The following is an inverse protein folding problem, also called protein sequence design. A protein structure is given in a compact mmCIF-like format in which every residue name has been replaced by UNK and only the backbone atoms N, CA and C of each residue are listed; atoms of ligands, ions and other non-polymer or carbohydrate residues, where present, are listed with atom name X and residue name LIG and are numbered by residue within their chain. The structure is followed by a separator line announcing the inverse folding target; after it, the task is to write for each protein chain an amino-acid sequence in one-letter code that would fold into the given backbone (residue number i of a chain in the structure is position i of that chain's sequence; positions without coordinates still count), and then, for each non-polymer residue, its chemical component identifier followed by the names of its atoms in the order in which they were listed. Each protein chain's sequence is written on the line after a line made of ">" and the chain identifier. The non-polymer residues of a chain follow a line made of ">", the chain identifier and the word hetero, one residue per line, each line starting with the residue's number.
data_IF_361225564848
#
_entry.id   IF_361225564848
#
_cell.length_a   1.000
_cell.length_b   1.000
_cell.length_c   1.000
_cell.angle_alpha   90.00
_cell.angle_beta   90.00
_cell.angle_gamma   90.00
#
_symmetry.space_group_name_H-M   'P 1'
#
loop_
_entity.id
_entity.type
_entity.pdbx_description
1 polymer ?
#
# COMPACT_ATOMS: atom_id res chain seq x y z
N UNK A 1 -36.17 -9.02 11.53
CA UNK A 1 -35.97 -7.86 10.35
C UNK A 1 -35.80 -9.27 9.51
N UNK A 2 -36.76 -10.12 8.16
CA UNK A 2 -36.34 -10.92 7.75
C UNK A 2 -35.95 -10.17 6.40
N UNK A 3 -34.63 -9.87 6.51
CA UNK A 3 -34.37 -9.35 5.52
C UNK A 3 -33.54 -10.74 4.30
N UNK A 4 -33.35 -11.67 4.55
CA UNK A 4 -33.13 -12.64 3.96
C UNK A 4 -33.66 -13.19 2.36
N UNK A 5 -35.00 -13.24 2.26
CA UNK A 5 -35.76 -14.19 1.94
C UNK A 5 -36.05 -12.90 0.28
N UNK A 6 -36.05 -11.58 0.74
CA UNK A 6 -36.58 -10.12 -0.40
C UNK A 6 -35.57 -9.59 -1.32
N UNK A 7 -34.41 -9.50 -0.11
CA UNK A 7 -33.30 -8.92 -0.39
C UNK A 7 -31.61 -8.91 -0.83
N UNK A 8 -31.73 -10.96 -0.97
CA UNK A 8 -31.13 -11.36 -1.66
C UNK A 8 -29.71 -10.98 -1.05
N UNK A 9 -29.35 -11.61 0.89
CA UNK A 9 -28.14 -11.72 1.38
C UNK A 9 -27.20 -12.47 0.86
N UNK A 10 -26.13 -11.92 0.92
CA UNK A 10 -25.00 -12.60 0.16
C UNK A 10 -24.62 -12.41 -1.43
N UNK A 11 -25.44 -11.87 -1.83
CA UNK A 11 -25.72 -10.81 -3.24
C UNK A 11 -23.87 -10.35 -3.68
N UNK A 12 -23.38 -9.52 -2.76
CA UNK A 12 -21.95 -8.67 -3.00
C UNK A 12 -20.68 -9.83 -2.71
N UNK A 13 -20.96 -11.16 -2.56
CA UNK A 13 -20.08 -12.10 -1.71
C UNK A 13 -20.04 -13.42 -2.78
N UNK A 14 -21.42 -13.13 -3.63
CA UNK A 14 -22.16 -14.16 -4.46
C UNK A 14 -22.60 -15.63 -3.63
N UNK A 15 -22.43 -15.54 -2.56
CA UNK A 15 -21.82 -16.74 -1.42
C UNK A 15 -23.88 -17.07 -1.49
N UNK A 16 -24.58 -18.45 -1.16
CA UNK A 16 -25.77 -18.52 -1.13
C UNK A 16 -26.06 -19.25 0.49
N UNK A 17 -26.69 -18.95 0.67
CA UNK A 17 -26.94 -18.49 2.33
C UNK A 17 -27.17 -20.68 2.65
N UNK A 18 -27.24 -20.79 1.65
CA UNK A 18 -27.42 -22.32 2.31
C UNK A 18 -26.23 -23.08 2.92
N UNK A 19 -25.00 -22.27 1.96
CA UNK A 19 -23.72 -22.81 1.72
C UNK A 19 -22.91 -22.41 3.56
N UNK A 20 -24.01 -21.18 3.89
CA UNK A 20 -23.59 -20.74 5.38
C UNK A 20 -24.12 -21.51 6.66
N UNK A 21 -25.12 -22.30 6.30
CA UNK A 21 -26.11 -23.27 7.21
C UNK A 21 -24.82 -24.15 7.80
N UNK A 22 -23.85 -24.69 6.98
CA UNK A 22 -22.75 -25.75 6.97
C UNK A 22 -21.71 -24.99 7.52
N UNK A 23 -21.54 -23.99 8.01
CA UNK A 23 -20.17 -23.44 8.78
C UNK A 23 -19.76 -24.02 10.43
N UNK A 24 -18.98 -24.70 10.39
CA UNK A 24 -18.57 -25.21 11.75
C UNK A 24 -18.18 -24.40 12.72
N UNK A 25 -17.89 -23.20 12.43
CA UNK A 25 -17.16 -22.43 13.23
C UNK A 25 -18.06 -22.07 14.21
N UNK A 26 -17.71 -22.30 16.09
CA UNK A 26 -18.38 -22.10 16.99
C UNK A 26 -18.15 -20.48 17.46
N UNK A 27 -19.16 -19.52 17.77
CA UNK A 27 -18.88 -18.53 17.77
C UNK A 27 -19.54 -18.03 18.71
N UNK A 28 -18.97 -16.92 19.90
CA UNK A 28 -19.52 -16.65 21.07
C UNK A 28 -21.14 -15.95 20.52
N UNK A 29 -21.89 -16.50 21.33
CA UNK A 29 -23.34 -16.05 21.29
C UNK A 29 -23.79 -16.59 20.36
N UNK A 30 -23.80 -18.10 19.74
CA UNK A 30 -24.18 -18.67 18.71
C UNK A 30 -25.48 -19.33 19.05
N UNK A 31 -25.66 -19.55 20.52
CA UNK A 31 -27.32 -19.92 21.27
C UNK A 31 -28.13 -18.89 21.12
N UNK A 32 -27.94 -17.70 20.87
CA UNK A 32 -28.44 -16.84 20.94
C UNK A 32 -29.03 -16.18 19.58
N UNK A 33 -29.23 -16.59 18.66
CA UNK A 33 -29.09 -16.38 17.38
C UNK A 33 -30.52 -17.18 16.78
N UNK A 34 -31.25 -16.83 16.11
CA UNK A 34 -32.49 -17.37 15.48
C UNK A 34 -32.13 -18.51 14.34
N UNK A 35 -31.24 -17.85 13.54
CA UNK A 35 -30.49 -18.64 12.38
C UNK A 35 -28.78 -18.08 12.54
N UNK A 36 -28.19 -19.41 11.94
CA UNK A 36 -26.92 -19.20 11.65
C UNK A 36 -26.27 -18.21 11.57
N UNK A 37 -27.19 -17.26 10.18
CA UNK A 37 -26.39 -16.45 9.27
C UNK A 37 -26.80 -14.93 10.51
N UNK A 38 -27.56 -14.58 11.27
CA UNK A 38 -28.39 -13.69 11.88
C UNK A 38 -26.83 -13.37 12.43
N UNK A 39 -26.55 -11.83 12.86
CA UNK A 39 -25.31 -11.50 13.18
C UNK A 39 -25.77 -10.09 14.34
N UNK A 40 -24.72 -9.81 15.07
CA UNK A 40 -25.14 -9.28 16.60
C UNK A 40 -24.92 -7.84 16.25
N UNK A 41 -25.84 -6.47 16.46
CA UNK A 41 -25.71 -5.38 16.24
C UNK A 41 -25.27 -4.98 17.28
N UNK A 42 -25.61 -5.34 18.42
CA UNK A 42 -24.82 -4.86 19.80
C UNK A 42 -24.42 -6.31 20.54
N UNK A 43 -23.44 -6.12 21.24
CA UNK A 43 -22.55 -6.78 21.86
C UNK A 43 -22.42 -7.18 23.42
N UNK A 44 -23.07 -7.55 24.36
CA UNK A 44 -22.74 -7.41 25.63
C UNK A 44 -21.28 -7.68 26.24
N UNK A 45 -20.76 -6.55 26.70
CA UNK A 45 -18.91 -5.83 26.81
C UNK A 45 -18.89 -7.05 28.37
N UNK A 46 -17.85 -7.74 28.41
CA UNK A 46 -17.13 -8.26 29.86
C UNK A 46 -16.14 -7.25 30.54
N UNK A 47 -16.38 -7.44 31.94
CA UNK A 47 -15.45 -6.68 32.72
C UNK A 47 -14.51 -5.43 32.11
N UNK A 48 -13.76 -6.35 31.57
CA UNK A 48 -12.09 -6.05 31.02
C UNK A 48 -12.99 -5.10 29.98
N UNK A 49 -13.58 -5.25 29.16
CA UNK A 49 -13.90 -4.53 27.75
C UNK A 49 -13.61 -3.03 28.16
N UNK A 50 -12.69 -2.53 27.04
CA UNK A 50 -12.74 -1.21 27.53
C UNK A 50 -13.80 0.00 27.11
N UNK A 51 -14.25 -0.56 25.89
CA UNK A 51 -15.10 0.46 24.72
C UNK A 51 -16.42 -0.22 24.96
N UNK A 52 -17.13 0.49 25.88
CA UNK A 52 -18.85 0.02 26.81
C UNK A 52 -19.57 1.34 26.85
N UNK A 53 -20.94 1.58 26.49
CA UNK A 53 -21.48 2.16 26.79
C UNK A 53 -23.22 1.61 27.13
N UNK A 54 -23.90 2.37 28.06
CA UNK A 54 -25.02 1.68 28.60
C UNK A 54 -26.41 1.15 26.94
N UNK A 55 -26.72 0.75 27.27
CA UNK A 55 -28.21 0.47 26.14
C UNK A 55 -29.12 -0.43 27.11
N UNK A 56 -30.56 -0.17 26.22
CA UNK A 56 -31.44 -0.89 26.75
C UNK A 56 -31.23 -2.34 26.83
N UNK A 57 -30.57 -3.07 26.12
CA UNK A 57 -30.00 -4.60 26.05
C UNK A 57 -29.13 -4.72 26.80
N UNK A 58 -27.60 -4.28 26.91
CA UNK A 58 -26.99 -4.63 28.17
C UNK A 58 -25.85 -2.94 28.25
N UNK A 59 -24.53 -3.23 29.06
CA UNK A 59 -23.43 -2.39 29.05
C UNK A 59 -23.19 -3.27 28.11
N UNK A 60 -22.42 -2.47 26.39
CA UNK A 60 -21.76 -3.17 25.79
C UNK A 60 -21.36 -2.53 24.52
N UNK A 61 -21.37 -2.84 23.31
CA UNK A 61 -20.45 -2.33 22.27
C UNK A 61 -21.31 -2.49 20.78
N UNK A 62 -21.35 -1.89 19.74
CA UNK A 62 -21.78 -2.01 18.31
C UNK A 62 -20.69 -3.21 18.22
N UNK A 63 -21.60 -3.90 16.58
CA UNK A 63 -20.80 -4.66 16.11
C UNK A 63 -20.01 -4.00 15.04
N UNK A 64 -18.82 -4.42 14.67
CA UNK A 64 -17.72 -3.52 13.76
C UNK A 64 -18.66 -2.45 13.01
N UNK A 65 -19.46 -3.65 11.82
CA UNK A 65 -19.76 -3.49 10.52
C UNK A 65 -20.96 -2.25 10.76
N UNK A 66 -21.02 -2.41 12.49
CA UNK A 66 -22.58 -1.02 12.88
C UNK A 66 -21.69 0.14 12.54
N UNK A 67 -20.81 0.09 13.29
CA UNK A 67 -19.52 1.33 13.56
C UNK A 67 -19.54 1.84 11.75
N UNK A 68 -19.06 0.94 10.76
CA UNK A 68 -18.38 1.29 9.73
C UNK A 68 -19.75 1.91 8.90
N UNK A 69 -21.30 1.46 9.11
CA UNK A 69 -22.32 2.01 8.45
C UNK A 69 -22.78 2.93 8.93
N UNK A 70 -22.55 3.13 10.40
CA UNK A 70 -23.27 4.38 11.05
C UNK A 70 -22.19 5.50 10.65
N UNK A 71 -20.70 5.42 10.97
CA UNK A 71 -19.66 6.56 10.32
C UNK A 71 -19.57 6.66 9.02
N UNK A 72 -20.22 6.36 8.44
CA UNK A 72 -20.59 6.38 6.29
C UNK A 72 -21.51 7.33 6.25
N UNK A 73 -23.05 6.61 6.70
CA UNK A 73 -23.89 7.33 6.79
C UNK A 73 -23.77 8.98 7.34
N UNK A 74 -23.06 8.85 8.50
CA UNK A 74 -22.89 10.30 9.41
C UNK A 74 -21.91 11.46 8.58
N UNK A 75 -20.61 10.90 7.78
CA UNK A 75 -19.68 11.78 6.92
C UNK A 75 -20.15 11.82 5.69
N UNK A 76 -20.16 11.02 5.10
CA UNK A 76 -20.24 10.95 3.86
C UNK A 76 -22.27 11.16 3.02
N UNK A 77 -22.78 10.96 3.66
CA UNK A 77 -24.29 10.73 3.78
C UNK A 77 -25.00 9.31 3.63
N UNK A 78 -26.32 9.44 2.57
CA UNK A 78 -27.07 8.36 2.91
C UNK A 78 -26.54 7.28 1.65
N UNK A 79 -26.17 8.15 0.73
CA UNK A 79 -25.29 7.40 -0.54
C UNK A 79 -23.94 7.76 -0.44
N UNK A 80 -23.28 7.04 -1.38
CA UNK A 80 -21.72 7.39 -1.35
C UNK A 80 -21.00 6.22 -2.43
N UNK A 81 -20.11 7.53 -3.11
CA UNK A 81 -19.72 6.21 -4.32
C UNK A 81 -18.87 5.22 -4.13
N UNK A 82 -17.67 4.98 -3.14
CA UNK A 82 -17.23 4.30 -3.20
C UNK A 82 -16.84 3.38 -1.66
N UNK A 83 -17.19 2.72 -1.61
CA UNK A 83 -16.57 1.91 -0.11
C UNK A 83 -15.50 0.91 -0.53
N UNK A 84 -14.25 0.40 -0.04
CA UNK A 84 -13.59 -0.88 0.11
C UNK A 84 -13.11 -1.48 1.20
N UNK A 85 -12.33 -2.50 1.05
CA UNK A 85 -11.62 -3.45 2.17
C UNK A 85 -10.94 -4.56 1.17
N UNK A 86 -10.60 -5.12 2.23
CA UNK A 86 -9.82 -6.62 2.01
C UNK A 86 -10.77 -7.29 1.62
N UNK A 87 -10.78 -8.37 0.92
CA UNK A 87 -11.27 -9.87 0.60
C UNK A 87 -12.21 -10.00 1.64
N UNK A 88 -11.25 -10.42 2.59
CA UNK A 88 -11.86 -10.42 4.12
C UNK A 88 -13.12 -9.78 4.77
N UNK A 89 -13.60 -8.74 4.00
CA UNK A 89 -14.16 -8.22 4.83
C UNK A 89 -15.41 -8.29 3.98
N UNK A 90 -15.39 -9.03 2.46
CA UNK A 90 -16.63 -9.13 1.86
C UNK A 90 -17.53 -10.12 2.65
N UNK A 91 -17.17 -11.31 3.10
CA UNK A 91 -18.18 -11.14 4.26
C UNK A 91 -17.31 -11.96 5.39
N UNK A 92 -18.36 -12.10 6.15
CA UNK A 92 -19.68 -10.96 6.58
C UNK A 92 -19.79 -9.72 6.60
N UNK A 93 -18.53 -8.68 6.59
CA UNK A 93 -18.66 -7.54 7.16
C UNK A 93 -19.71 -6.69 6.42
N UNK A 94 -18.91 -6.78 4.75
CA UNK A 94 -19.29 -5.25 3.62
C UNK A 94 -21.06 -5.94 3.45
N UNK A 95 -21.61 -7.48 3.73
CA UNK A 95 -22.87 -7.82 3.36
C UNK A 95 -23.76 -7.65 4.44
N UNK A 96 -23.14 -7.29 5.74
CA UNK A 96 -23.95 -7.32 6.90
C UNK A 96 -23.80 -5.53 7.06
N UNK A 97 -23.28 -4.21 6.71
CA UNK A 97 -23.11 -3.27 6.19
C UNK A 97 -24.34 -3.21 4.92
N UNK A 98 -24.56 -3.98 3.84
CA UNK A 98 -26.26 -3.59 2.95
C UNK A 98 -26.34 -4.05 3.54
N UNK A 99 -27.24 -5.29 4.36
CA UNK A 99 -28.14 -5.65 5.14
C UNK A 99 -29.11 -4.46 5.80
N UNK A 100 -27.79 -3.84 6.61
CA UNK A 100 -28.36 -3.06 7.57
C UNK A 100 -28.90 -1.63 7.21
N UNK A 101 -28.19 -1.07 5.94
CA UNK A 101 -28.22 0.25 5.46
C UNK A 101 -29.86 -0.02 4.35
N UNK A 102 -30.14 -1.41 4.09
CA UNK A 102 -31.32 -1.50 3.31
C UNK A 102 -32.68 -1.39 4.73
N UNK A 103 -31.83 -2.00 5.54
CA UNK A 103 -33.16 -2.01 6.58
C UNK A 103 -33.41 -0.90 7.34
N UNK A 104 -32.23 -0.17 7.41
CA UNK A 104 -32.60 1.46 8.16
C UNK A 104 -33.09 2.42 6.93
N UNK A 105 -32.59 2.34 5.96
CA UNK A 105 -32.70 3.33 4.82
C UNK A 105 -34.04 3.00 3.78
N UNK A 106 -33.76 1.54 3.39
CA UNK A 106 -34.92 1.18 2.12
C UNK A 106 -33.83 1.04 0.80
N UNK A 107 -32.77 1.08 1.02
CA UNK A 107 -31.67 1.17 -0.32
C UNK A 107 -30.00 1.27 0.55
N UNK A 108 -30.01 0.48 -0.84
CA UNK A 108 -28.23 0.18 -0.99
C UNK A 108 -27.65 1.55 -0.64
N UNK A 109 -26.48 1.74 0.04
CA UNK A 109 -25.98 3.48 0.34
C UNK A 109 -24.74 3.49 -0.96
N UNK A 110 -23.84 2.20 -1.51
CA UNK A 110 -22.62 2.08 -1.94
C UNK A 110 -22.95 1.63 -3.24
N UNK A 111 -22.35 2.92 -4.10
CA UNK A 111 -22.27 2.80 -5.31
C UNK A 111 -21.73 1.77 -5.81
N UNK A 112 -20.45 0.98 -5.54
CA UNK A 112 -18.97 0.85 -5.70
C UNK A 112 -18.47 0.28 -4.78
N UNK A 113 -18.47 -1.35 -5.00
CA UNK A 113 -17.52 -1.59 -4.20
C UNK A 113 -16.40 -2.40 -4.13
N UNK A 114 -14.86 -2.28 -4.00
CA UNK A 114 -13.35 -2.45 -3.89
C UNK A 114 -12.93 -3.28 -3.24
N UNK A 115 -12.62 -4.19 -3.72
CA UNK A 115 -11.88 -5.21 -2.82
C UNK A 115 -10.82 -5.57 -3.23
N UNK A 116 -9.72 -5.39 -2.38
CA UNK A 116 -7.92 -5.76 -2.39
C UNK A 116 -7.63 -7.19 -1.96
N UNK A 117 -6.71 -7.91 -2.52
CA UNK A 117 -6.92 -9.37 -2.05
C UNK A 117 -5.82 -8.99 -0.81
N UNK A 118 -4.80 -10.28 -0.71
CA UNK A 118 -4.08 -10.34 0.74
C UNK A 118 -2.78 -10.34 0.24
N UNK A 119 -1.67 -9.67 1.28
CA UNK A 119 -0.32 -9.80 0.82
C UNK A 119 0.17 -11.08 1.58
N UNK A 120 0.62 -11.97 0.81
CA UNK A 120 1.74 -13.08 1.36
C UNK A 120 2.92 -12.44 1.24
N UNK A 121 4.13 -13.30 1.69
CA UNK A 121 5.30 -13.30 2.18
C UNK A 121 6.13 -14.83 1.53
N UNK A 122 6.77 -15.33 1.06
CA UNK A 122 6.77 -16.02 0.42
C UNK A 122 5.81 -17.44 0.43
N UNK A 123 4.44 -17.33 -0.40
CA UNK A 123 3.45 -17.43 -0.42
C UNK A 123 2.80 -18.06 1.10
N UNK A 124 3.26 -17.34 2.30
CA UNK A 124 2.58 -17.67 3.15
C UNK A 124 1.90 -16.42 3.16
N UNK A 125 0.43 -16.52 3.97
CA UNK A 125 0.13 -14.98 4.53
C UNK A 125 0.51 -14.32 5.71
N UNK A 126 0.77 -13.40 5.55
CA UNK A 126 1.24 -12.15 6.39
C UNK A 126 0.73 -11.93 7.61
N UNK A 127 1.16 -12.16 8.35
CA UNK A 127 0.56 -11.84 10.11
C UNK A 127 1.71 -12.18 10.75
N UNK A 128 1.03 -11.11 11.95
CA UNK A 128 2.22 -11.37 13.39
C UNK A 128 2.19 -12.47 14.24
N UNK A 129 1.53 -13.21 14.10
CA UNK A 129 1.08 -14.79 14.98
C UNK A 129 2.27 -15.63 13.91
N UNK A 130 2.79 -15.54 12.76
CA UNK A 130 3.42 -16.06 12.09
C UNK A 130 4.78 -15.95 11.98
N UNK A 131 5.27 -14.73 12.80
CA UNK A 131 6.57 -13.90 13.09
C UNK A 131 6.94 -13.77 11.31
N UNK A 132 6.12 -13.80 10.31
CA UNK A 132 6.48 -13.35 8.82
C UNK A 132 5.95 -11.64 8.55
N UNK A 133 5.24 -11.16 9.73
CA UNK A 133 5.01 -9.47 9.83
C UNK A 133 6.29 -8.69 9.23
N UNK A 134 6.04 -7.95 8.32
CA UNK A 134 7.26 -6.80 7.57
C UNK A 134 6.30 -5.49 7.82
N UNK A 135 7.03 -4.52 8.80
CA UNK A 135 6.49 -3.22 8.86
C UNK A 135 7.30 -2.50 7.70
N UNK A 136 6.77 -1.33 7.14
CA UNK A 136 6.74 -0.16 6.02
C UNK A 136 8.48 0.34 6.58
N UNK A 137 8.51 0.43 8.00
CA UNK A 137 9.92 0.72 8.55
C UNK A 137 10.60 -0.29 7.91
N UNK A 138 10.60 -1.30 8.21
CA UNK A 138 11.31 -2.71 8.18
C UNK A 138 12.12 -2.75 6.92
N UNK A 139 11.01 -2.82 6.07
CA UNK A 139 11.26 -2.81 4.41
C UNK A 139 12.15 -1.81 4.02
N UNK A 140 12.11 -0.69 4.74
CA UNK A 140 12.68 0.95 3.83
C UNK A 140 14.06 0.59 4.72
N UNK A 141 14.59 0.09 6.04
CA UNK A 141 15.63 -0.34 6.71
C UNK A 141 16.32 -1.45 6.32
N UNK A 142 15.90 -2.25 5.56
CA UNK A 142 15.96 -3.45 5.31
C UNK A 142 16.43 -4.52 6.99
N UNK A 143 15.68 -3.70 7.87
CA UNK A 143 16.09 -4.68 8.91
C UNK A 143 15.32 -5.39 9.71
N UNK A 144 15.04 -6.58 9.06
CA UNK A 144 14.36 -7.35 8.88
C UNK A 144 14.88 -8.75 8.76
N UNK A 145 14.58 -10.35 9.41
CA UNK A 145 15.17 -11.40 8.93
C UNK A 145 14.97 -12.04 7.75
N UNK A 146 13.72 -11.81 7.22
CA UNK A 146 13.41 -11.91 5.84
C UNK A 146 13.65 -11.45 4.96
N UNK A 147 14.30 -10.21 4.93
CA UNK A 147 14.59 -9.17 3.97
C UNK A 147 16.57 -9.00 3.88
N UNK A 148 16.68 -9.17 2.70
CA UNK A 148 18.20 -9.37 2.28
C UNK A 148 19.04 -8.17 2.16
N UNK A 149 18.10 -6.65 1.87
CA UNK A 149 18.45 -5.55 1.69
C UNK A 149 17.19 -4.42 2.14
N UNK A 150 17.70 -3.47 2.35
CA UNK A 150 16.45 -2.37 2.70
C UNK A 150 16.04 -1.80 0.72
N UNK A 151 14.99 -1.87 0.55
CA UNK A 151 13.89 -1.20 -0.77
C UNK A 151 13.32 -0.11 0.14
N UNK A 152 13.66 0.68 -1.28
CA UNK A 152 12.71 1.59 -1.49
C UNK A 152 11.36 2.20 -1.18
N UNK A 153 10.72 3.18 -0.92
CA UNK A 153 9.80 3.54 -0.94
C UNK A 153 8.57 3.13 -2.62
N UNK A 154 9.24 3.63 -3.39
CA UNK A 154 9.33 3.57 -4.97
C UNK A 154 9.18 2.56 -4.91
N UNK A 155 10.56 1.28 -4.58
CA UNK A 155 10.27 0.08 -5.01
C UNK A 155 9.11 -1.05 -4.79
N UNK A 156 9.04 -0.65 -3.55
CA UNK A 156 7.58 -1.33 -2.61
C UNK A 156 6.08 -1.07 -3.22
N UNK A 157 6.22 0.14 -3.63
CA UNK A 157 4.95 0.91 -4.53
C UNK A 157 4.83 0.49 -5.88
N UNK A 158 6.02 0.70 -6.24
CA UNK A 158 6.05 0.37 -8.18
C UNK A 158 5.42 -1.55 -8.18
N UNK A 159 6.22 -2.15 -6.78
CA UNK A 159 6.04 -3.61 -6.74
C UNK A 159 4.49 -4.52 -6.83
N UNK A 160 3.88 -3.41 -5.98
CA UNK A 160 2.34 -3.18 -5.71
C UNK A 160 1.50 -2.81 -6.83
N UNK A 161 1.81 -2.59 -7.39
CA UNK A 161 1.54 -1.94 -8.88
C UNK A 161 1.53 -2.51 -10.04
N UNK A 162 2.39 -3.39 -10.09
CA UNK A 162 2.80 -4.22 -11.06
C UNK A 162 1.79 -5.70 -11.02
N UNK A 163 0.81 -5.79 -9.99
CA UNK A 163 -0.25 -6.53 -9.69
C UNK A 163 -1.53 -6.18 -9.67
N UNK A 164 -2.78 -6.50 -9.93
CA UNK A 164 -3.92 -5.95 -9.97
C UNK A 164 -4.26 -6.24 -8.63
N UNK A 165 -5.14 -5.29 -8.59
CA UNK A 165 -5.48 -5.11 -6.42
C UNK A 165 -5.98 -6.00 -5.83
N UNK A 166 -7.22 -7.02 -6.96
CA UNK A 166 -7.83 -8.11 -6.80
C UNK A 166 -6.82 -9.37 -6.41
N UNK A 167 -5.72 -9.29 -6.97
CA UNK A 167 -5.05 -10.57 -6.78
C UNK A 167 -4.08 -10.50 -5.98
N UNK A 168 -3.65 -11.59 -5.28
CA UNK A 168 -2.78 -11.70 -4.07
C UNK A 168 -1.41 -11.28 -4.54
N UNK A 169 -0.61 -10.56 -3.52
CA UNK A 169 0.57 -9.74 -3.85
C UNK A 169 1.94 -10.41 -3.06
N UNK A 170 2.72 -11.39 -3.81
CA UNK A 170 3.69 -12.34 -2.86
C UNK A 170 4.98 -11.31 -2.78
N UNK A 171 5.56 -10.91 -1.42
CA UNK A 171 6.53 -10.58 -1.48
C UNK A 171 7.98 -11.71 -1.21
N UNK A 172 8.93 -11.46 -2.06
CA UNK A 172 10.13 -12.02 -2.10
C UNK A 172 11.37 -11.41 -2.30
N UNK A 173 12.54 -11.64 -1.63
CA UNK A 173 13.34 -10.74 -2.15
C UNK A 173 14.01 -10.21 -3.36
N UNK A 174 13.55 -11.67 -4.19
CA UNK A 174 13.71 -11.93 -5.91
C UNK A 174 12.65 -11.52 -6.52
N UNK A 175 11.44 -11.13 -6.32
CA UNK A 175 10.64 -10.28 -6.67
C UNK A 175 10.82 -9.19 -6.01
N UNK A 176 11.17 -8.33 -5.01
CA UNK A 176 11.53 -7.30 -4.93
C UNK A 176 12.71 -6.54 -5.66
N UNK A 177 14.00 -7.39 -5.66
CA UNK A 177 14.92 -7.30 -6.30
C UNK A 177 14.74 -6.85 -8.06
N UNK A 178 13.35 -7.81 -8.49
CA UNK A 178 13.34 -7.78 -9.95
C UNK A 178 12.52 -6.70 -10.01
N UNK A 179 11.69 -5.66 -9.22
CA UNK A 179 10.46 -4.90 -9.00
C UNK A 179 11.76 -3.47 -9.04
N UNK A 180 12.67 -3.28 -8.50
CA UNK A 180 13.59 -2.12 -8.34
C UNK A 180 14.50 -1.85 -9.39
N UNK A 181 14.60 -3.38 -10.28
CA UNK A 181 15.72 -3.23 -11.46
C UNK A 181 14.64 -2.70 -12.33
N UNK A 182 13.33 -3.33 -12.62
CA UNK A 182 11.86 -2.66 -13.85
C UNK A 182 12.26 -1.19 -13.02
N UNK A 183 11.60 -1.02 -12.09
CA UNK A 183 11.29 1.04 -11.49
C UNK A 183 12.83 1.48 -12.52
N UNK A 184 14.39 1.11 -12.01
CA UNK A 184 15.66 1.83 -12.18
C UNK A 184 15.09 1.95 -14.18
N UNK A 185 14.77 0.58 -14.74
CA UNK A 185 14.45 0.91 -16.11
C UNK A 185 13.67 1.64 -16.97
N UNK A 186 12.37 1.89 -15.99
CA UNK A 186 11.31 2.61 -16.31
C UNK A 186 11.69 3.95 -15.97
N UNK A 187 12.63 4.60 -15.30
CA UNK A 187 13.08 6.01 -14.84
C UNK A 187 14.26 6.42 -16.22
N UNK A 188 14.69 5.39 -16.25
CA UNK A 188 16.12 5.64 -17.34
C UNK A 188 15.27 5.93 -18.63
N UNK A 189 14.18 5.20 -19.00
CA UNK A 189 13.63 4.93 -20.11
C UNK A 189 12.60 6.30 -20.05
N UNK A 190 12.28 6.51 -19.09
CA UNK A 190 11.97 8.27 -19.14
C UNK A 190 13.23 9.50 -19.35
N UNK A 191 14.19 8.92 -19.00
CA UNK A 191 15.46 10.45 -18.86
C UNK A 191 15.61 10.01 -20.04
N UNK A 192 15.89 8.94 -20.99
CA UNK A 192 16.12 8.26 -22.21
C UNK A 192 15.64 9.43 -23.53
N UNK A 193 14.11 9.83 -22.56
CA UNK A 193 12.78 10.60 -23.90
C UNK A 193 13.91 12.02 -24.11
N UNK A 194 15.14 12.44 -22.75
CA UNK A 194 14.95 13.60 -23.03
C UNK A 194 16.35 14.08 -23.99
N UNK A 195 16.64 12.39 -24.19
CA UNK A 195 17.91 12.34 -24.89
C UNK A 195 17.92 12.52 -26.70
N UNK A 196 16.52 12.10 -26.48
CA UNK A 196 16.14 11.78 -28.51
C UNK A 196 16.38 13.19 -29.61
N UNK A 197 17.11 13.30 -30.46
CA UNK A 197 17.11 14.15 -31.57
C UNK A 197 15.57 13.90 -32.49
N UNK A 198 14.85 15.21 -32.50
CA UNK A 198 13.64 14.57 -33.09
C UNK A 198 13.87 14.40 -34.52
N UNK A 199 13.23 13.80 -35.21
CA UNK A 199 13.35 13.74 -36.78
C UNK A 199 11.89 14.34 -37.19
N UNK A 200 12.07 14.45 -38.50
CA UNK A 200 10.87 15.15 -39.26
C UNK A 200 9.78 14.19 -38.88
N UNK A 201 9.57 13.05 -39.22
CA UNK A 201 8.67 11.89 -39.21
C UNK A 201 8.78 10.62 -38.26
N UNK A 202 8.11 10.58 -37.14
CA UNK A 202 8.26 9.54 -36.47
C UNK A 202 7.96 8.00 -37.18
N UNK A 203 8.81 6.62 -37.72
CA UNK A 203 8.69 5.60 -38.30
C UNK A 203 7.56 4.86 -37.36
N UNK A 204 7.63 4.91 -35.53
CA UNK A 204 7.10 4.33 -34.97
C UNK A 204 5.40 4.85 -34.40
N UNK A 205 4.67 3.64 -34.43
CA UNK A 205 3.57 4.44 -33.63
C UNK A 205 3.63 4.30 -32.16
N UNK A 206 3.36 6.01 -31.59
CA UNK A 206 3.38 5.53 -30.38
C UNK A 206 1.87 6.22 -29.83
N UNK A 207 1.07 6.70 -30.65
CA UNK A 207 -0.27 7.75 -30.07
C UNK A 207 -1.14 6.59 -29.18
N UNK A 208 -1.42 5.36 -29.76
CA UNK A 208 -1.81 4.10 -29.20
C UNK A 208 -1.74 3.44 -28.09
N UNK A 209 0.04 4.52 -27.51
CA UNK A 209 0.22 3.49 -26.04
C UNK A 209 -0.91 4.22 -25.37
N UNK A 210 -1.02 5.63 -25.17
CA UNK A 210 -1.82 6.37 -24.41
C UNK A 210 -3.24 5.61 -24.47
N UNK A 211 -3.99 5.73 -25.48
CA UNK A 211 -5.02 4.77 -25.56
C UNK A 211 -5.55 3.39 -25.00
N UNK A 212 -4.31 2.96 -25.29
CA UNK A 212 -4.32 1.49 -24.47
C UNK A 212 -4.08 1.87 -22.81
N UNK A 213 -3.42 2.59 -22.54
CA UNK A 213 -3.03 2.72 -21.09
C UNK A 213 -4.41 3.38 -20.39
N UNK A 214 -5.26 3.98 -20.63
CA UNK A 214 -6.76 4.86 -20.79
C UNK A 214 -7.94 3.51 -20.20
N UNK A 215 -7.67 2.58 -21.50
CA UNK A 215 -8.39 1.39 -21.42
C UNK A 215 -8.49 1.01 -20.35
N UNK A 216 -6.95 0.34 -20.18
CA UNK A 216 -6.20 -0.55 -19.27
C UNK A 216 -6.98 0.25 -17.60
N UNK A 217 -6.83 1.44 -17.15
CA UNK A 217 -7.14 2.22 -16.41
C UNK A 217 -8.90 2.00 -16.28
N UNK A 218 -9.05 2.00 -17.10
CA UNK A 218 -10.35 2.02 -17.02
C UNK A 218 -11.53 1.12 -16.99
N UNK A 219 -10.78 -0.23 -17.30
CA UNK A 219 -10.62 -1.75 -17.09
C UNK A 219 -10.34 -2.03 -15.60
N UNK A 220 -11.42 -1.84 -14.65
CA UNK A 220 -11.07 -2.35 -13.21
C UNK A 220 -9.51 -1.90 -12.78
N UNK A 221 -8.89 -0.28 -13.25
CA UNK A 221 -7.93 0.09 -12.60
C UNK A 221 -6.59 -0.92 -12.80
N UNK A 222 -6.26 -1.42 -14.32
CA UNK A 222 -5.20 -2.59 -14.43
C UNK A 222 -4.03 -1.89 -14.23
N UNK A 223 -3.57 -1.45 -13.41
CA UNK A 223 -2.07 -1.12 -13.37
C UNK A 223 -1.18 -1.65 -14.21
N UNK A 224 -1.20 -2.79 -14.66
CA UNK A 224 0.13 -4.02 -14.72
C UNK A 224 0.15 -4.06 -16.16
N UNK A 225 -0.93 -3.25 -16.53
CA UNK A 225 -1.11 -3.41 -18.27
C UNK A 225 -0.93 -2.23 -18.45
N UNK A 226 -1.02 -1.47 -17.69
CA UNK A 226 -0.49 0.14 -18.14
C UNK A 226 0.85 0.11 -18.10
N UNK A 227 1.73 -0.30 -16.72
CA UNK A 227 3.73 -0.82 -16.68
C UNK A 227 3.81 -1.31 -17.71
N UNK A 228 2.79 -2.69 -18.43
CA UNK A 228 3.34 -3.18 -19.48
C UNK A 228 3.01 -2.20 -20.81
N UNK A 229 2.49 -1.37 -21.05
CA UNK A 229 2.39 -0.34 -22.22
C UNK A 229 3.73 0.55 -22.10
N UNK A 230 3.84 1.20 -20.85
CA UNK A 230 5.02 2.03 -20.25
C UNK A 230 6.13 1.64 -20.84
N UNK A 231 6.50 0.06 -20.42
CA UNK A 231 7.46 -0.74 -21.22
C UNK A 231 7.56 -0.92 -22.45
N UNK A 232 6.19 -1.10 -23.37
CA UNK A 232 6.61 -1.31 -24.74
C UNK A 232 7.41 0.74 -25.36
N UNK A 233 6.47 1.51 -24.73
CA UNK A 233 6.80 2.82 -24.80
C UNK A 233 8.87 3.09 -24.53
N UNK A 234 9.41 2.62 -23.67
CA UNK A 234 10.68 2.40 -23.34
C UNK A 234 11.39 1.73 -24.09
N UNK A 235 11.15 0.20 -24.60
CA UNK A 235 11.78 -0.67 -26.00
C UNK A 235 11.62 0.88 -27.24
N UNK A 236 10.78 1.04 -27.45
CA UNK A 236 10.23 2.77 -28.84
C UNK A 236 11.79 3.35 -28.65
N UNK A 237 11.57 4.19 -26.83
CA UNK A 237 13.04 5.29 -27.05
C UNK A 237 14.06 4.64 -27.30
N UNK A 238 14.12 3.19 -26.22
CA UNK A 238 15.46 2.64 -27.04
C UNK A 238 16.11 2.34 -27.87
N UNK A 239 15.43 2.09 -28.52
CA UNK A 239 15.22 1.68 -30.63
C UNK A 239 15.49 2.68 -31.10
N UNK A 240 14.85 4.46 -30.69
CA UNK A 240 15.00 5.05 -31.48
C UNK A 240 16.81 5.74 -31.09
N UNK A 241 16.75 5.58 -30.08
CA UNK A 241 18.63 5.88 -29.63
C UNK A 241 19.41 5.11 -30.05
N UNK A 242 19.02 3.85 -30.42
CA UNK A 242 20.07 2.89 -31.23
C UNK A 242 19.83 3.34 -32.62
N UNK A 243 19.11 4.16 -33.10
CA UNK A 243 19.20 4.45 -34.65
C UNK A 243 18.60 3.44 -35.34
N UNK A 244 17.50 2.71 -34.68
CA UNK A 244 16.76 2.10 -35.51
C UNK A 244 15.36 2.20 -35.71
N UNK A 245 15.01 3.42 -35.33
CA UNK A 245 13.72 4.33 -36.01
C UNK A 245 14.19 5.64 -35.13
N UNK A 246 13.00 6.40 -35.94
CA UNK A 246 12.62 8.02 -35.70
C UNK A 246 11.39 8.13 -34.88
N UNK A 247 11.57 9.60 -34.18
CA UNK A 247 10.19 10.10 -33.61
C UNK A 247 10.51 11.60 -33.93
N UNK A 248 9.43 11.53 -34.14
CA UNK A 248 8.86 13.80 -34.32
C UNK A 248 8.94 13.78 -33.22
N UNK A 249 9.29 15.61 -32.96
CA UNK A 249 8.62 16.25 -32.15
C UNK A 249 7.65 16.16 -31.25
N UNK A 250 6.32 16.42 -32.21
CA UNK A 250 5.19 15.86 -31.56
C UNK A 250 4.81 14.59 -30.84
N UNK A 251 5.55 13.71 -31.61
CA UNK A 251 5.29 12.00 -30.94
C UNK A 251 6.20 11.99 -29.69
N UNK A 252 7.46 12.70 -29.65
CA UNK A 252 7.73 12.48 -28.35
C UNK A 252 7.35 13.38 -27.63
N UNK A 253 6.92 14.37 -27.42
CA UNK A 253 5.65 15.19 -26.47
C UNK A 253 4.75 14.80 -25.99
N UNK A 254 4.12 13.33 -27.06
CA UNK A 254 3.09 12.86 -26.96
C UNK A 254 3.42 11.61 -25.74
N UNK A 255 5.00 10.99 -25.97
CA UNK A 255 5.12 10.07 -25.07
C UNK A 255 5.46 10.56 -23.61
N UNK A 256 6.51 11.72 -24.06
CA UNK A 256 6.50 12.44 -22.50
C UNK A 256 5.06 12.53 -21.87
N UNK A 257 3.90 12.98 -22.13
CA UNK A 257 2.92 13.44 -21.53
C UNK A 257 2.13 11.80 -21.32
N UNK A 258 2.26 11.36 -21.79
CA UNK A 258 1.71 10.01 -21.33
C UNK A 258 2.61 9.52 -20.21
N UNK A 259 3.91 9.15 -20.09
CA UNK A 259 4.33 8.88 -18.87
C UNK A 259 4.30 9.94 -17.89
N UNK A 260 4.17 11.21 -17.75
CA UNK A 260 4.14 12.08 -16.68
C UNK A 260 2.63 11.81 -16.47
N UNK A 261 1.27 11.89 -17.03
CA UNK A 261 -0.12 11.39 -16.70
C UNK A 261 -0.30 9.83 -16.05
N UNK A 262 0.45 8.60 -16.51
CA UNK A 262 0.43 7.74 -16.21
C UNK A 262 1.40 7.41 -15.01
N UNK A 263 2.16 7.10 -15.48
CA UNK A 263 3.54 6.70 -14.14
C UNK A 263 3.82 7.93 -12.97
N UNK A 264 3.84 9.22 -13.10
CA UNK A 264 3.64 10.16 -12.43
C UNK A 264 2.84 10.60 -11.43
N UNK A 265 1.52 10.95 -12.48
CA UNK A 265 0.64 11.59 -11.82
C UNK A 265 -0.56 10.75 -11.30
N UNK A 266 -0.99 9.24 -11.64
CA UNK A 266 -1.88 8.42 -11.64
C UNK A 266 -0.81 7.32 -10.67
N UNK A 267 0.28 6.57 -11.01
CA UNK A 267 0.47 5.41 -10.41
C UNK A 267 1.71 6.38 -9.17
N UNK A 268 1.43 7.73 -9.70
CA UNK A 268 2.80 8.34 -7.99
C UNK A 268 3.79 8.22 -7.92
N UNK A 269 4.67 7.41 -9.06
CA UNK A 269 6.21 6.93 -8.92
C UNK A 269 6.92 8.12 -8.92
N UNK A 270 7.92 8.69 -8.17
CA UNK A 270 8.73 10.03 -8.23
C UNK A 270 9.88 9.24 -8.38
N UNK A 271 10.90 10.23 -8.30
CA UNK A 271 12.83 9.85 -9.20
C UNK A 271 12.85 10.63 -7.31
N UNK A 272 13.37 9.33 -6.95
CA UNK A 272 13.90 9.29 -5.83
C UNK A 272 15.23 9.61 -5.91
N UNK A 273 15.80 10.95 -5.18
CA UNK A 273 17.18 11.37 -4.64
C UNK A 273 18.30 10.09 -4.88
N UNK A 274 18.76 9.77 -5.81
CA UNK A 274 19.64 8.57 -5.47
C UNK A 274 20.94 9.33 -4.07
N UNK A 275 20.11 9.13 -3.21
CA UNK A 275 21.94 8.91 -2.26
C UNK A 275 22.62 7.80 -2.91
N UNK A 276 23.81 8.86 -3.39
CA UNK A 276 24.85 8.05 -3.98
C UNK A 276 25.37 7.40 -3.09
N UNK A 277 26.34 6.25 -3.19
CA UNK A 277 27.00 6.11 -2.38
C UNK A 277 28.15 6.48 -1.83
N UNK A 278 28.50 7.47 -2.57
CA UNK A 278 29.51 8.45 -2.23
C UNK A 278 28.70 9.75 -1.43
N UNK A 279 27.76 10.00 -1.41
CA UNK A 279 26.76 10.54 -0.44
C UNK A 279 26.31 9.76 1.05
N UNK A 280 26.21 9.16 0.63
CA UNK A 280 26.21 7.56 1.96
C UNK A 280 26.89 7.53 2.43
N UNK A 281 28.00 7.36 2.41
CA UNK A 281 29.70 7.11 2.31
C UNK A 281 30.00 8.47 3.50
N UNK A 282 29.38 9.91 2.60
CA UNK A 282 29.96 11.19 3.14
C UNK A 282 29.33 11.33 4.72
N UNK A 283 27.51 11.07 4.28
CA UNK A 283 27.14 10.99 5.67
C UNK A 283 27.22 9.85 6.23
N UNK A 284 27.78 8.85 6.72
CA UNK A 284 28.12 7.89 7.43
C UNK A 284 29.60 8.82 8.22
N UNK A 285 30.09 8.88 7.23
CA UNK A 285 31.78 9.82 7.67
C UNK A 285 31.41 11.19 8.39
N UNK A 286 30.73 12.17 8.28
CA UNK A 286 30.22 13.00 8.76
C UNK A 286 30.05 13.13 10.63
N UNK A 287 28.87 12.16 10.48
CA UNK A 287 28.29 11.65 11.53
C UNK A 287 29.51 10.93 12.25
N UNK A 288 30.30 10.09 11.94
CA UNK A 288 31.43 9.61 12.77
C UNK A 288 32.59 10.80 12.97
N UNK A 289 32.58 11.37 12.22
CA UNK A 289 33.53 12.93 13.06
C UNK A 289 33.17 13.34 14.08
N UNK A 290 31.64 13.55 14.24
CA UNK A 290 30.79 14.15 15.03
C UNK A 290 30.93 13.19 16.20
N UNK A 291 30.76 12.41 16.41
CA UNK A 291 31.54 11.23 17.87
C UNK A 291 32.51 11.33 17.72
N UNK A 292 33.41 11.39 16.93
CA UNK A 292 34.61 11.32 17.30
C UNK A 292 35.28 12.89 18.14
N UNK A 293 34.58 13.82 17.62
CA UNK A 293 34.74 15.19 18.27
C UNK A 293 34.08 14.90 19.93
N UNK A 294 32.84 14.21 19.60
CA UNK A 294 32.56 13.81 21.09
C UNK A 294 33.18 13.24 22.21
N UNK A 295 33.73 12.29 21.50
CA UNK A 295 34.52 11.36 22.42
C UNK A 295 35.83 11.95 22.85
N UNK A 296 36.20 12.59 22.06
CA UNK A 296 37.30 13.60 22.27
C UNK A 296 37.19 15.29 23.49
N UNK A 297 36.32 15.33 23.57
CA UNK A 297 35.45 16.18 24.39
C UNK A 297 35.32 15.62 25.74
N UNK A 298 34.87 14.19 25.87
CA UNK A 298 35.10 13.16 27.00
C UNK A 298 36.13 13.10 27.29
N UNK A 299 37.26 12.90 26.78
CA UNK A 299 38.44 12.52 27.53
C UNK A 299 38.88 13.81 27.65
N UNK A 300 38.58 14.90 27.26
CA UNK A 300 39.08 15.93 28.35
C UNK A 300 38.09 16.19 29.39
N UNK A 301 37.05 15.88 29.59
CA UNK A 301 36.46 16.32 30.43
C UNK A 301 35.38 17.64 30.01
N UNK A 302 35.17 17.70 28.95
CA UNK A 302 33.97 18.81 28.31
C UNK A 302 33.10 17.90 28.14
N UNK A 303 32.39 18.20 29.23
CA UNK A 303 31.04 17.42 28.99
C UNK A 303 29.68 18.50 28.14
N UNK A 304 29.89 19.77 28.28
CA UNK A 304 28.69 20.81 27.48
C UNK A 304 29.06 20.50 26.02
N UNK A 305 30.56 20.54 25.81
CA UNK A 305 30.47 20.06 24.47
C UNK A 305 30.30 18.24 23.92
N UNK A 306 30.56 17.98 24.56
CA UNK A 306 29.90 16.34 24.82
C UNK A 306 28.34 15.82 24.36
N UNK A 307 27.68 16.70 25.29
CA UNK A 307 26.51 16.80 25.37
C UNK A 307 25.08 17.44 24.13
N UNK A 308 25.98 18.60 24.07
CA UNK A 308 25.78 19.11 23.08
C UNK A 308 25.17 18.49 21.73
N UNK A 309 26.75 17.98 21.37
CA UNK A 309 26.94 17.05 20.28
C UNK A 309 25.57 16.08 20.87
N UNK A 310 25.40 15.46 21.41
CA UNK A 310 24.55 13.79 21.82
C UNK A 310 23.39 15.07 21.29
N UNK A 311 22.53 15.84 22.07
CA UNK A 311 21.14 16.27 22.30
C UNK A 311 20.94 17.30 21.04
N UNK A 312 21.63 17.16 19.50
CA UNK A 312 21.96 18.13 18.75
C UNK A 312 21.56 17.26 17.78
N UNK A 313 22.47 15.86 17.85
CA UNK A 313 22.27 14.75 17.03
C UNK A 313 20.70 14.03 17.15
N UNK A 314 20.53 13.93 18.74
CA UNK A 314 19.10 13.57 18.72
C UNK A 314 17.63 14.01 18.28
N UNK A 315 17.81 15.51 18.44
CA UNK A 315 16.86 16.72 18.00
C UNK A 315 16.77 16.28 16.19
N UNK A 316 17.85 15.81 15.47
CA UNK A 316 17.28 16.01 13.99
C UNK A 316 17.38 14.18 13.96
N UNK A 317 17.14 13.17 15.11
CA UNK A 317 16.17 12.02 14.56
C UNK A 317 17.93 11.00 14.46
N UNK A 318 18.99 11.38 15.18
CA UNK A 318 19.60 10.14 15.30
C UNK A 318 19.35 9.77 17.34
N UNK A 319 19.63 8.22 17.29
CA UNK A 319 19.82 7.23 18.48
C UNK A 319 21.42 6.99 18.61
N UNK A 320 21.92 7.45 19.50
CA UNK A 320 23.31 7.48 19.89
C UNK A 320 23.09 6.74 21.48
N UNK A 321 24.25 5.64 21.16
CA UNK A 321 24.23 4.50 22.41
C UNK A 321 25.87 4.63 22.96
N UNK A 322 26.45 4.83 23.89
CA UNK A 322 27.77 4.75 24.36
C UNK A 322 27.99 2.80 24.47
N UNK A 323 28.40 2.06 24.12
CA UNK A 323 28.95 0.88 24.47
C UNK A 323 30.45 0.35 24.97
N UNK A 324 30.26 -1.16 25.46
CA UNK A 324 32.12 -0.79 25.96
C UNK A 324 33.08 -1.03 24.58
N UNK A 325 32.22 -1.33 23.46
CA UNK A 325 33.10 -1.34 21.95
C UNK A 325 32.87 -0.30 21.44
N UNK A 326 32.56 1.00 22.08
CA UNK A 326 32.47 2.34 21.14
C UNK A 326 31.13 3.00 21.11
N UNK A 327 30.79 4.05 20.34
CA UNK A 327 29.66 4.37 20.15
C UNK A 327 29.05 4.15 18.48
N UNK A 328 27.99 3.63 19.16
CA UNK A 328 26.81 2.85 18.21
C UNK A 328 25.94 3.99 17.96
N UNK A 329 25.63 4.02 16.45
CA UNK A 329 24.07 4.99 16.23
C UNK A 329 23.75 4.40 14.74
N UNK A 330 21.92 5.30 15.37
CA UNK A 330 20.98 4.80 14.10
C UNK A 330 20.25 5.98 14.09
N UNK A 331 19.45 6.16 12.95
CA UNK A 331 18.64 6.85 12.72
C UNK A 331 17.38 6.24 13.36
N UNK A 332 16.69 7.53 13.87
CA UNK A 332 15.22 7.12 14.38
C UNK A 332 14.36 6.66 13.64
#
# INVERSE_FOLDING_TARGET
>A
MKYNKDHHYGKLSGRNIDDLLNTTRELDGQSEKHNSFDFALWKKASPEHIMRWPSPWSDGFPGWHLECSTMSTKYLGEEFDIHGGGMDLLFPHHECEIAQSVAAQGHETVHYWMHNNMITINGQKMGKSLGNFITLDEFFSGNHKLLQQPYSPMTIRFFILQAHYRSTVDFSNEALQASEKALQRMLEGWDNLSKIEPAEVSTVDVKTIRERCYEAMNDDLSTPIVISHLFEAVKIINTVLAGGATLSAEDSAHLKETFRIFLFDIMGIREEAAVSEEGNEAYHKAVDLLLDVRKEAKARKDWTTSDYIRDRLSEIGFEIKDTKEGVEWKLK
#
